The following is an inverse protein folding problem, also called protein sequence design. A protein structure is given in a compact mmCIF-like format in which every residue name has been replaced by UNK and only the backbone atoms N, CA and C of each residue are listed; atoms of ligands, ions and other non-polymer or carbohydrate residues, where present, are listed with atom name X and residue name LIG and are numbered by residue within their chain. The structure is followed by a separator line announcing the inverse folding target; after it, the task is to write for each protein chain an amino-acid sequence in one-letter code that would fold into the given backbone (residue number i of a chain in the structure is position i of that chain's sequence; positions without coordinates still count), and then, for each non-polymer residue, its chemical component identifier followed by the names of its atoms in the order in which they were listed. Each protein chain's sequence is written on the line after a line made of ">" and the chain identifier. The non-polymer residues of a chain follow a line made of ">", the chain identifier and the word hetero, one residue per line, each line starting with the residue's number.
data_IF_362714626221
#
_entry.id   IF_362714626221
#
_cell.length_a   1.000
_cell.length_b   1.000
_cell.length_c   1.000
_cell.angle_alpha   90.00
_cell.angle_beta   90.00
_cell.angle_gamma   90.00
#
_symmetry.space_group_name_H-M   'P 1'
#
loop_
_entity.id
_entity.type
_entity.pdbx_description
1 polymer ?
#
# COMPACT_ATOMS: atom_id res chain seq x y z
N UNK A 1 -8.12 -3.40 10.26
CA UNK A 1 -9.42 -4.22 10.47
C UNK A 1 -9.61 -3.97 9.13
N UNK A 2 -9.67 -2.29 8.53
CA UNK A 2 -10.41 -2.06 7.83
C UNK A 2 -9.93 -2.58 6.07
N UNK A 3 -8.15 -2.31 6.30
CA UNK A 3 -7.79 -2.85 5.33
C UNK A 3 -7.75 -4.64 4.75
N UNK A 4 -7.71 -5.18 6.17
CA UNK A 4 -8.71 -6.78 5.85
C UNK A 4 -9.57 -6.61 4.80
N UNK A 5 -10.61 -6.42 5.80
CA UNK A 5 -12.10 -6.26 5.03
C UNK A 5 -11.83 -6.14 3.40
N UNK A 6 -10.87 -4.68 3.30
CA UNK A 6 -11.36 -4.38 1.87
C UNK A 6 -10.41 -5.63 1.09
N UNK A 7 -9.11 -6.14 1.09
CA UNK A 7 -8.61 -6.93 0.61
C UNK A 7 -9.29 -8.50 0.51
N UNK A 8 -10.14 -9.16 1.43
CA UNK A 8 -10.60 -10.15 1.40
C UNK A 8 -11.74 -9.72 0.60
N UNK A 9 -13.02 -8.60 0.26
CA UNK A 9 -13.64 -8.49 -0.83
C UNK A 9 -13.25 -8.12 -2.35
N UNK A 10 -11.59 -8.44 -2.03
CA UNK A 10 -11.27 -8.44 -3.32
C UNK A 10 -10.56 -9.47 -3.98
N UNK A 11 -10.64 -10.47 -3.50
CA UNK A 11 -10.44 -11.67 -3.34
C UNK A 11 -9.34 -12.13 -2.78
N UNK A 12 -8.52 -11.62 -1.72
CA UNK A 12 -7.29 -11.87 -0.87
C UNK A 12 -6.42 -11.43 -1.42
N UNK A 13 -5.32 -11.80 0.16
CA UNK A 13 -3.67 -10.40 -0.11
C UNK A 13 -2.83 -10.94 -1.53
N UNK A 14 -3.71 -12.28 -1.93
CA UNK A 14 -2.44 -12.56 -3.49
C UNK A 14 -3.23 -11.91 -4.55
N UNK A 15 -4.30 -11.52 -4.83
CA UNK A 15 -4.64 -10.37 -6.29
C UNK A 15 -5.22 -9.76 -6.05
N UNK A 16 -5.33 -9.04 -4.22
CA UNK A 16 -6.18 -7.27 -4.20
C UNK A 16 -5.25 -6.66 -4.88
N UNK A 17 -4.06 -6.53 -4.39
CA UNK A 17 -2.93 -5.26 -5.25
C UNK A 17 -3.01 -5.07 -6.54
N UNK A 18 -3.42 -5.73 -7.44
CA UNK A 18 -3.93 -5.05 -8.81
C UNK A 18 -5.08 -4.65 -8.86
N UNK A 19 -5.70 -5.21 -8.07
CA UNK A 19 -7.26 -4.51 -8.19
C UNK A 19 -7.35 -3.18 -7.55
N UNK A 20 -6.25 -3.13 -6.93
CA UNK A 20 -6.07 -1.56 -6.08
C UNK A 20 -5.08 -0.44 -6.76
N UNK A 21 -3.75 -1.33 -7.15
CA UNK A 21 -2.98 -0.61 -7.98
C UNK A 21 -3.99 0.90 -9.16
N UNK A 22 -3.13 2.02 -9.43
CA UNK A 22 -3.56 3.26 -10.50
C UNK A 22 -3.14 2.44 -11.78
N UNK A 23 -3.93 3.14 -12.81
CA UNK A 23 -3.32 2.30 -14.35
C UNK A 23 -2.14 3.23 -14.77
N UNK A 24 -2.07 4.05 -14.24
CA UNK A 24 -0.93 4.97 -14.46
C UNK A 24 0.21 5.36 -13.24
N UNK A 25 1.15 5.86 -13.77
CA UNK A 25 2.72 6.30 -12.34
C UNK A 25 3.24 5.28 -12.12
N UNK A 26 3.03 3.60 -12.10
CA UNK A 26 3.79 2.90 -11.60
C UNK A 26 4.85 2.79 -12.71
N UNK A 27 6.19 2.43 -12.80
CA UNK A 27 7.09 2.09 -13.38
C UNK A 27 6.44 0.83 -14.22
N UNK A 28 6.90 -0.20 -15.10
CA UNK A 28 6.53 -0.96 -15.88
C UNK A 28 7.15 -2.28 -14.99
N UNK A 29 7.03 -3.68 -14.83
CA UNK A 29 5.61 -3.95 -15.47
C UNK A 29 4.11 -3.76 -14.80
N UNK A 30 3.92 -3.36 -13.16
CA UNK A 30 2.98 -2.55 -12.90
C UNK A 30 1.82 -3.41 -13.14
N UNK A 31 2.56 -5.30 -12.69
CA UNK A 31 1.65 -6.26 -12.78
C UNK A 31 0.48 -6.41 -12.67
N UNK A 32 -0.48 -6.70 -13.23
CA UNK A 32 -1.53 -7.77 -13.12
C UNK A 32 -2.61 -5.63 -12.71
N UNK A 33 -2.37 -4.50 -12.71
CA UNK A 33 -2.77 -3.43 -12.57
C UNK A 33 -4.55 -3.54 -12.85
N UNK A 34 -5.57 -3.20 -12.73
CA UNK A 34 -6.56 -3.17 -13.28
C UNK A 34 -7.46 -1.62 -12.60
N UNK A 35 -6.52 -1.39 -11.46
CA UNK A 35 -7.91 -0.25 -10.63
C UNK A 35 -9.21 -0.68 -10.50
N UNK A 36 -9.73 -1.91 -10.78
CA UNK A 36 -11.50 -2.53 -10.65
C UNK A 36 -11.92 -1.74 -9.53
N UNK A 37 -11.54 -1.64 -8.45
CA UNK A 37 -11.91 -1.34 -7.12
C UNK A 37 -12.20 0.34 -7.18
N UNK A 38 -11.59 0.35 -8.19
CA UNK A 38 -11.76 2.62 -7.83
C UNK A 38 -10.66 2.74 -6.73
N UNK A 39 -10.01 2.08 -6.39
CA UNK A 39 -8.96 2.46 -5.24
C UNK A 39 -7.92 3.46 -5.64
N UNK A 40 -7.17 3.37 -6.91
CA UNK A 40 -6.44 4.13 -7.11
C UNK A 40 -5.02 4.66 -6.49
N UNK A 41 -4.47 3.21 -6.06
CA UNK A 41 -3.39 3.56 -5.52
C UNK A 41 -2.40 3.40 -6.07
N UNK A 42 -1.74 4.53 -5.89
CA UNK A 42 -0.39 5.75 -6.14
C UNK A 42 0.72 4.90 -5.69
N UNK A 43 1.84 4.99 -6.52
CA UNK A 43 2.85 4.88 -6.21
C UNK A 43 4.22 5.77 -5.38
N UNK A 44 4.22 6.44 -4.10
CA UNK A 44 4.03 6.79 -3.73
C UNK A 44 5.66 6.86 -2.90
N UNK A 45 5.66 5.42 -2.73
CA UNK A 45 6.72 5.00 -1.92
C UNK A 45 6.86 5.01 -0.51
N UNK A 46 7.90 5.23 0.23
CA UNK A 46 7.90 5.99 1.71
C UNK A 46 8.87 6.74 2.02
N UNK A 47 8.83 7.70 2.66
CA UNK A 47 9.98 8.38 3.59
C UNK A 47 10.26 8.01 4.75
N UNK A 48 11.58 7.66 4.84
CA UNK A 48 12.37 7.71 6.46
C UNK A 48 12.02 8.59 7.11
N UNK A 49 12.64 7.70 8.70
CA UNK A 49 12.70 9.01 9.69
C UNK A 49 13.96 10.21 9.71
N UNK A 50 14.97 10.35 8.33
CA UNK A 50 15.65 11.16 8.65
C UNK A 50 15.13 12.16 7.21
N UNK A 51 13.98 12.05 6.63
CA UNK A 51 13.90 12.82 5.90
C UNK A 51 13.90 12.34 4.01
N UNK A 52 14.41 11.12 3.86
CA UNK A 52 14.43 10.81 2.90
C UNK A 52 13.93 9.55 2.17
N UNK A 53 12.82 10.00 1.02
CA UNK A 53 12.05 9.76 0.23
C UNK A 53 12.84 8.33 -0.66
N UNK A 54 11.96 7.03 -0.66
CA UNK A 54 12.63 6.04 -1.43
C UNK A 54 11.21 5.20 -2.30
N UNK A 55 11.25 4.95 -3.11
CA UNK A 55 10.69 3.73 -3.96
C UNK A 55 9.30 4.16 -4.91
N UNK A 56 9.83 5.58 -4.70
CA UNK A 56 8.82 6.10 -5.53
C UNK A 56 8.42 5.63 -7.37
N UNK A 57 7.35 5.56 -7.74
CA UNK A 57 7.12 4.73 -9.08
C UNK A 57 7.08 3.02 -8.62
N UNK A 58 8.00 2.71 -7.68
CA UNK A 58 7.86 1.03 -7.21
C UNK A 58 7.08 0.42 -6.23
N UNK A 59 6.83 1.52 -5.36
CA UNK A 59 6.23 0.92 -4.10
C UNK A 59 5.31 1.97 -3.49
N UNK A 60 3.91 1.38 -3.19
CA UNK A 60 2.63 1.98 -2.55
C UNK A 60 2.82 1.81 -1.05
N UNK A 61 3.08 2.33 -0.38
CA UNK A 61 3.05 1.94 1.18
C UNK A 61 2.07 2.65 2.20
N UNK A 62 0.91 2.00 3.02
CA UNK A 62 -0.49 2.78 3.59
C UNK A 62 -0.16 2.37 4.98
N UNK A 63 -0.61 3.35 5.36
CA UNK A 63 -0.68 2.90 6.99
C UNK A 63 -2.17 2.43 7.27
N UNK A 64 -1.90 1.62 7.86
CA UNK A 64 -3.05 1.05 9.12
C UNK A 64 -3.60 1.76 10.31
N UNK A 65 -4.19 1.62 10.70
CA UNK A 65 -4.50 1.70 12.50
C UNK A 65 -4.55 1.17 13.21
N UNK A 66 -3.40 -0.17 12.79
CA UNK A 66 -3.55 -1.09 13.80
C UNK A 66 -2.07 -0.85 14.28
N UNK A 67 -1.60 -0.59 15.43
CA UNK A 67 -0.41 -0.57 16.07
C UNK A 67 0.20 -2.23 16.06
N UNK A 68 1.72 -1.71 15.82
CA UNK A 68 2.19 -2.98 15.72
C UNK A 68 3.19 -3.34 17.77
N UNK A 69 3.27 -2.54 18.22
CA UNK A 69 4.14 -1.98 19.37
C UNK A 69 4.28 -0.61 19.17
N UNK A 70 4.83 -0.43 20.42
CA UNK A 70 4.95 1.30 20.77
C UNK A 70 5.88 2.33 19.67
N UNK A 71 6.78 1.39 19.23
CA UNK A 71 7.48 2.14 18.39
C UNK A 71 7.39 1.95 16.44
N UNK A 72 6.37 0.78 16.47
CA UNK A 72 6.25 0.49 15.22
C UNK A 72 4.17 0.21 14.82
N UNK A 73 3.67 0.03 13.57
CA UNK A 73 2.50 -0.06 13.10
C UNK A 73 2.65 -0.61 11.83
N UNK A 74 1.25 -1.38 12.19
CA UNK A 74 1.40 -2.54 10.79
C UNK A 74 0.64 -1.08 9.48
N UNK A 75 1.95 -1.44 8.22
CA UNK A 75 1.33 -1.04 6.82
C UNK A 75 0.86 -2.08 5.95
N UNK A 76 0.50 -1.67 4.54
CA UNK A 76 0.02 -2.10 3.62
C UNK A 76 0.79 -2.05 2.54
N UNK A 77 1.33 -2.92 1.68
CA UNK A 77 2.34 -2.02 0.72
C UNK A 77 2.14 -2.93 -0.57
N UNK A 78 2.44 -2.37 -2.04
CA UNK A 78 2.17 -2.96 -3.07
C UNK A 78 3.23 -2.42 -3.81
N UNK A 79 3.85 -3.40 -5.05
CA UNK A 79 4.74 -3.39 -5.68
C UNK A 79 4.46 -3.92 -7.04
N UNK A 80 5.07 -2.72 -8.37
CA UNK A 80 5.37 -2.63 -9.34
C UNK A 80 5.02 -3.88 -10.15
N UNK A 81 5.93 -5.32 -10.06
CA UNK A 81 6.17 -6.29 -10.50
C UNK A 81 5.24 -7.30 -9.56
N UNK A 82 4.47 -7.13 -8.85
CA UNK A 82 3.74 -8.03 -8.27
C UNK A 82 2.12 -8.08 -7.72
N UNK A 83 1.21 -8.65 -7.90
CA UNK A 83 -0.44 -8.50 -8.17
C UNK A 83 -0.80 -8.45 -6.25
N UNK A 84 0.14 -8.80 -5.78
CA UNK A 84 -0.34 -9.15 -3.80
C UNK A 84 0.14 -7.69 -3.59
N UNK A 85 -1.20 -7.88 -2.38
CA UNK A 85 -0.62 -6.98 -1.32
C UNK A 85 -0.14 -7.08 -0.20
N UNK A 86 0.90 -7.20 0.54
CA UNK A 86 1.69 -7.34 1.60
C UNK A 86 1.61 -6.44 3.22
N UNK A 87 1.87 -6.78 3.86
CA UNK A 87 1.42 -6.41 5.15
C UNK A 87 3.04 -6.60 6.09
N UNK A 88 3.27 -5.32 6.87
CA UNK A 88 4.92 -4.98 7.22
C UNK A 88 4.27 -4.43 8.74
N UNK A 89 5.26 -4.32 9.73
CA UNK A 89 5.48 -3.00 10.54
C UNK A 89 6.63 -2.37 9.98
N UNK A 90 6.22 -0.86 10.16
CA UNK A 90 7.74 -0.01 10.36
C UNK A 90 7.52 0.94 11.34
N UNK A 91 8.86 1.65 11.93
CA UNK A 91 8.52 2.41 12.54
C UNK A 91 7.92 3.54 12.33
N UNK A 92 6.99 4.26 13.53
CA UNK A 92 5.96 5.37 13.31
C UNK A 92 6.41 6.45 12.81
N UNK A 93 7.77 6.60 13.07
CA UNK A 93 8.75 8.04 12.80
C UNK A 93 8.65 7.70 10.79
N UNK A 94 8.68 6.95 10.15
CA UNK A 94 8.49 6.95 8.94
C UNK A 94 6.62 7.72 8.19
N UNK A 95 7.44 8.39 6.66
CA UNK A 95 6.17 8.86 6.30
C UNK A 95 5.68 7.69 4.94
N UNK A 96 4.13 7.66 5.28
CA UNK A 96 3.88 6.94 4.59
C UNK A 96 2.58 7.23 4.01
N UNK A 97 1.68 6.91 2.79
CA UNK A 97 0.27 7.70 2.23
C UNK A 97 -0.59 6.93 3.25
N UNK A 98 -1.94 7.60 3.37
CA UNK A 98 -2.77 7.85 4.31
C UNK A 98 -4.10 7.27 3.69
N UNK A 99 -4.90 6.77 3.53
CA UNK A 99 -6.24 6.86 3.06
C UNK A 99 -7.47 7.00 4.30
N UNK A 100 -8.13 7.68 3.93
CA UNK A 100 -9.55 7.63 4.97
C UNK A 100 -10.46 7.18 4.68
N UNK A 101 -11.70 6.64 5.62
CA UNK A 101 -12.73 5.75 5.55
C UNK A 101 -13.96 6.90 5.33
N UNK A 102 -14.58 6.96 4.15
CA UNK A 102 -15.93 7.88 4.95
C UNK A 102 -16.64 6.79 5.92
N UNK A 103 -17.40 7.48 6.69
CA UNK A 103 -18.19 6.77 7.78
C UNK A 103 -19.55 6.89 7.63
#
# INVERSE_FOLDING_TARGET
>A
AEWTLLTNNLGGDTIAGGKLKALTLWQAPNTCATNSSGFTALPAGFRNNIGNSYRITVDGYFWTATEYNSGEAWDRYLWNERKDINRYSLNKKYGLSVRCIKD
#
